data_IF_069289690869
#
_entry.id   IF_069289690869
#
_cell.length_a   1.000
_cell.length_b   1.000
_cell.length_c   1.000
_cell.angle_alpha   90.00
_cell.angle_beta   90.00
_cell.angle_gamma   90.00
#
_symmetry.space_group_name_H-M   'P 1'
#
loop_
_entity.id
_entity.type
_entity.pdbx_description
1 polymer ?
#
# COMPACT_ATOMS: atom_id res chain seq x y z
N UNK A 1 36.72 7.50 -26.57
CA UNK A 1 35.93 8.48 -25.40
C UNK A 1 35.45 7.21 -24.65
N UNK A 2 35.78 7.42 -23.31
CA UNK A 2 34.91 5.81 -22.73
C UNK A 2 33.78 5.92 -22.59
N UNK A 3 33.07 5.01 -22.56
CA UNK A 3 31.33 5.04 -22.23
C UNK A 3 31.08 5.42 -20.93
N UNK A 4 30.29 6.14 -20.75
CA UNK A 4 29.69 6.83 -19.44
C UNK A 4 28.80 5.94 -19.08
N UNK A 5 28.64 5.78 -17.98
CA UNK A 5 27.84 4.37 -16.96
C UNK A 5 27.14 4.77 -15.90
N UNK A 6 25.90 4.66 -15.27
CA UNK A 6 25.13 4.82 -14.66
C UNK A 6 24.59 3.67 -13.91
N UNK A 7 24.05 3.63 -12.39
CA UNK A 7 23.46 2.60 -11.91
C UNK A 7 22.35 3.29 -11.82
N UNK A 8 21.33 2.58 -12.40
CA UNK A 8 19.83 3.09 -11.38
C UNK A 8 18.89 1.88 -10.27
N UNK A 9 19.24 2.34 -9.61
CA UNK A 9 18.54 1.05 -7.86
C UNK A 9 17.14 1.70 -8.25
N UNK A 10 16.36 0.40 -8.37
CA UNK A 10 15.11 0.09 -8.05
C UNK A 10 14.69 -0.66 -6.79
N UNK A 11 13.48 0.23 -6.31
CA UNK A 11 12.74 -0.29 -4.90
C UNK A 11 11.55 -0.24 -5.07
N UNK A 12 10.82 0.84 -4.86
CA UNK A 12 9.63 0.75 -4.79
C UNK A 12 8.86 1.27 -6.02
N UNK A 13 9.41 1.33 -7.37
CA UNK A 13 9.09 1.92 -8.72
C UNK A 13 9.23 0.81 -9.44
N UNK A 14 9.06 -0.66 -9.74
CA UNK A 14 8.93 -1.30 -10.39
C UNK A 14 8.09 -1.22 -11.69
N UNK A 15 8.80 -0.62 -12.27
CA UNK A 15 8.40 0.32 -13.65
C UNK A 15 9.30 0.65 -14.58
N UNK A 16 8.50 0.80 -16.03
CA UNK A 16 9.69 1.44 -16.82
C UNK A 16 8.70 2.70 -17.48
N UNK A 17 7.77 2.65 -17.10
CA UNK A 17 6.94 3.88 -18.07
C UNK A 17 6.22 5.05 -16.25
N UNK A 18 7.03 6.32 -16.87
CA UNK A 18 7.21 6.87 -15.93
C UNK A 18 8.04 7.50 -14.96
N UNK A 19 8.96 6.64 -14.98
CA UNK A 19 10.11 6.05 -13.95
C UNK A 19 11.46 7.41 -14.11
N UNK A 20 11.18 8.38 -13.59
CA UNK A 20 12.39 9.84 -13.69
C UNK A 20 13.86 9.42 -13.29
N UNK A 21 14.05 8.66 -12.52
CA UNK A 21 16.00 7.82 -12.46
C UNK A 21 16.20 7.27 -13.60
N UNK A 22 15.47 6.44 -14.03
CA UNK A 22 15.42 5.48 -15.51
C UNK A 22 15.70 6.62 -16.64
N UNK A 23 14.80 7.25 -16.92
CA UNK A 23 14.70 8.35 -18.03
C UNK A 23 15.61 9.23 -17.96
N UNK A 24 16.37 9.62 -16.92
CA UNK A 24 16.97 10.71 -16.56
C UNK A 24 18.56 9.93 -16.90
N UNK A 25 18.94 8.75 -16.70
CA UNK A 25 20.01 7.79 -16.73
C UNK A 25 19.88 7.57 -18.13
N UNK A 26 19.18 6.95 -19.07
CA UNK A 26 19.28 6.88 -20.47
C UNK A 26 19.38 7.78 -20.81
N UNK A 27 18.91 8.77 -20.77
CA UNK A 27 19.38 10.52 -21.46
C UNK A 27 20.73 10.72 -21.13
N UNK A 28 21.11 10.89 -19.85
CA UNK A 28 22.55 11.31 -19.58
C UNK A 28 24.35 10.27 -19.70
N UNK A 29 23.68 8.91 -19.79
CA UNK A 29 24.70 8.23 -19.83
C UNK A 29 24.40 7.36 -21.39
N UNK A 30 25.85 6.42 -21.77
CA UNK A 30 25.64 5.69 -22.63
C UNK A 30 25.09 4.58 -22.32
N UNK A 31 25.39 3.95 -21.12
CA UNK A 31 25.71 2.54 -20.76
C UNK A 31 24.74 2.43 -19.01
N UNK A 32 23.24 2.01 -19.03
CA UNK A 32 22.77 1.75 -17.63
C UNK A 32 22.35 0.71 -16.93
N UNK A 33 22.67 0.39 -15.64
CA UNK A 33 22.37 -0.39 -15.32
C UNK A 33 20.85 -0.93 -14.19
N UNK A 34 20.23 -1.03 -15.26
CA UNK A 34 19.20 -1.32 -14.17
C UNK A 34 18.88 -2.30 -12.95
N UNK A 35 19.36 -1.78 -11.57
CA UNK A 35 19.61 -3.03 -10.09
C UNK A 35 18.51 -3.24 -9.26
N UNK A 36 18.36 -4.42 -9.04
CA UNK A 36 17.60 -4.59 -7.70
C UNK A 36 18.30 -5.54 -6.76
N UNK A 37 17.98 -4.89 -5.70
CA UNK A 37 19.19 -6.44 -4.40
C UNK A 37 17.86 -6.80 -3.52
N UNK A 38 17.92 -7.85 -3.94
CA UNK A 38 17.42 -8.69 -2.73
C UNK A 38 17.72 -8.78 -1.42
N UNK A 39 17.09 -7.76 -0.84
CA UNK A 39 17.20 -7.47 0.94
C UNK A 39 17.14 -8.42 1.98
N UNK A 40 18.18 -9.24 2.41
CA UNK A 40 18.07 -10.41 3.23
C UNK A 40 16.49 -10.02 4.27
N UNK A 41 17.01 -8.58 4.79
CA UNK A 41 15.96 -7.88 5.71
C UNK A 41 14.70 -8.03 4.95
N UNK A 42 14.07 -8.16 4.17
CA UNK A 42 12.65 -8.44 3.27
C UNK A 42 12.53 -9.38 3.39
N UNK A 43 13.44 -10.86 3.50
CA UNK A 43 12.92 -11.70 4.11
C UNK A 43 11.51 -12.42 4.76
N UNK A 44 11.53 -10.97 5.46
CA UNK A 44 10.37 -11.01 6.66
C UNK A 44 9.38 -10.57 6.43
N UNK A 45 9.10 -9.99 5.01
CA UNK A 45 8.02 -9.99 3.98
C UNK A 45 7.12 -11.27 3.96
N UNK A 46 5.79 -11.37 4.16
CA UNK A 46 4.86 -12.09 3.91
C UNK A 46 5.15 -13.01 3.32
N UNK A 47 4.41 -14.17 2.48
CA UNK A 47 4.42 -15.04 1.53
C UNK A 47 4.41 -13.98 0.17
N UNK A 48 2.78 -13.70 0.76
CA UNK A 48 1.98 -12.73 -0.54
C UNK A 48 2.47 -11.94 -0.86
N UNK A 49 3.52 -11.21 -0.43
CA UNK A 49 4.11 -9.51 -0.94
C UNK A 49 5.76 -10.46 -1.56
N UNK A 50 6.17 -11.63 -1.27
CA UNK A 50 7.19 -11.85 -1.53
C UNK A 50 7.09 -12.52 -2.97
N UNK A 51 5.47 -13.23 -2.83
CA UNK A 51 5.27 -13.38 -4.49
C UNK A 51 4.77 -12.40 -5.27
N UNK A 52 4.31 -11.44 -4.62
CA UNK A 52 3.68 -10.19 -5.38
C UNK A 52 5.19 -9.61 -5.99
N UNK A 53 6.03 -9.47 -5.34
CA UNK A 53 7.57 -8.54 -5.28
C UNK A 53 8.26 -9.06 -6.50
N UNK A 54 8.39 -10.65 -6.73
CA UNK A 54 9.24 -11.60 -7.57
C UNK A 54 8.33 -11.49 -8.93
N UNK A 55 7.27 -11.72 -8.97
CA UNK A 55 6.67 -11.34 -10.23
C UNK A 55 6.79 -10.10 -10.44
N UNK A 56 6.60 -9.14 -10.05
CA UNK A 56 6.35 -7.27 -10.34
C UNK A 56 8.35 -7.61 -11.03
N UNK A 57 9.13 -8.26 -10.34
CA UNK A 57 10.52 -8.21 -10.79
C UNK A 57 10.39 -9.02 -12.09
N UNK A 58 9.73 -9.93 -12.39
CA UNK A 58 9.93 -10.38 -13.65
C UNK A 58 9.41 -10.26 -15.00
N UNK A 59 8.57 -9.08 -14.37
CA UNK A 59 7.42 -8.13 -15.34
C UNK A 59 8.52 -7.31 -15.83
N UNK A 60 9.49 -6.63 -14.80
CA UNK A 60 9.77 -5.41 -15.21
C UNK A 60 11.50 -6.39 -16.08
N UNK A 61 12.20 -6.95 -15.39
CA UNK A 61 13.25 -7.77 -16.14
C UNK A 61 12.19 -8.09 -17.81
N UNK A 62 11.54 -8.70 -18.19
CA UNK A 62 11.27 -8.66 -19.16
C UNK A 62 10.78 -7.44 -20.13
N UNK A 63 9.98 -6.29 -19.25
CA UNK A 63 10.09 -4.84 -19.91
C UNK A 63 11.48 -4.44 -20.37
N UNK A 64 12.71 -4.16 -19.38
CA UNK A 64 13.77 -4.04 -19.54
C UNK A 64 14.73 -4.59 -21.13
N UNK A 65 14.09 -6.32 -21.03
CA UNK A 65 14.88 -6.96 -22.12
C UNK A 65 14.53 -6.72 -23.11
N UNK A 66 12.92 -5.81 -23.37
CA UNK A 66 12.26 -5.78 -25.20
C UNK A 66 13.01 -4.92 -25.12
N UNK A 67 14.00 -3.84 -24.72
CA UNK A 67 14.69 -2.67 -24.22
C UNK A 67 16.32 -2.72 -24.73
N UNK A 68 16.50 -3.99 -24.69
CA UNK A 68 18.08 -4.19 -25.12
C UNK A 68 18.74 -4.27 -23.81
N UNK A 69 18.01 -4.03 -22.63
CA UNK A 69 18.96 -3.98 -21.49
C UNK A 69 18.41 -5.39 -20.58
N UNK A 70 18.52 -5.32 -19.15
CA UNK A 70 18.15 -6.32 -18.30
C UNK A 70 18.07 -6.00 -16.93
N UNK A 71 17.23 -6.62 -16.10
CA UNK A 71 17.66 -6.20 -14.97
C UNK A 71 18.47 -6.72 -14.19
N UNK A 72 19.56 -6.09 -13.79
CA UNK A 72 20.95 -6.68 -12.85
C UNK A 72 20.05 -7.03 -11.83
N UNK A 73 20.11 -8.11 -10.80
CA UNK A 73 19.96 -8.90 -9.67
C UNK A 73 20.82 -9.08 -8.27
N UNK A 74 20.86 -8.67 -7.20
CA UNK A 74 21.60 -9.22 -6.30
C UNK A 74 21.52 -9.56 -4.79
N UNK A 75 21.89 -10.21 -4.36
CA UNK A 75 21.21 -10.41 -3.25
C UNK A 75 22.46 -9.94 -1.74
N UNK A 76 21.91 -9.67 -0.97
CA UNK A 76 22.30 -8.98 0.20
C UNK A 76 22.56 -7.22 0.90
N UNK A 77 23.11 -6.68 1.04
CA UNK A 77 23.01 -5.43 1.91
C UNK A 77 22.49 -4.36 0.78
N UNK A 78 21.90 -3.69 0.44
CA UNK A 78 21.39 -3.02 -0.53
C UNK A 78 22.51 -2.23 -1.01
N UNK A 79 22.87 -1.29 -0.15
CA UNK A 79 24.78 -0.48 -0.31
C UNK A 79 25.83 -1.03 -0.38
N UNK A 80 25.76 -2.01 -0.17
CA UNK A 80 27.11 -2.33 -0.23
C UNK A 80 27.06 -3.42 -1.76
N UNK A 81 26.07 -3.91 -2.13
CA UNK A 81 25.65 -4.73 -3.75
C UNK A 81 26.09 -3.53 -4.35
N UNK A 82 24.65 -2.19 -4.20
CA UNK A 82 25.00 -1.51 -5.09
C UNK A 82 26.31 -0.68 -5.82
N UNK A 83 26.85 -0.41 -4.73
CA UNK A 83 28.08 0.50 -4.35
C UNK A 83 29.50 -0.43 -5.61
N UNK A 84 28.83 -2.13 -4.76
CA UNK A 84 30.32 -2.79 -5.51
C UNK A 84 30.06 -3.48 -7.08
N UNK A 85 28.75 -3.20 -7.22
CA UNK A 85 28.58 -3.77 -8.74
C UNK A 85 29.08 -1.97 -9.42
N UNK A 86 28.61 -0.81 -8.63
CA UNK A 86 28.82 0.41 -9.44
C UNK A 86 30.44 0.68 -9.87
N UNK A 87 31.33 0.49 -8.62
CA UNK A 87 32.63 0.19 -9.05
C UNK A 87 33.01 -0.63 -9.72
N UNK A 88 32.57 -1.78 -9.90
CA UNK A 88 32.69 -2.80 -10.79
C UNK A 88 32.45 -2.12 -12.57
N UNK A 89 31.49 -2.01 -12.44
CA UNK A 89 31.04 -1.50 -13.94
C UNK A 89 31.71 0.14 -14.62
N UNK A 90 32.32 0.76 -13.32
CA UNK A 90 33.18 2.10 -13.53
C UNK A 90 31.89 3.24 -13.90
N UNK A 91 30.47 2.73 -12.80
CA UNK A 91 29.68 3.71 -13.12
C UNK A 91 30.16 4.90 -12.35
N UNK A 92 29.78 6.22 -13.12
CA UNK A 92 30.12 7.66 -12.51
C UNK A 92 28.83 7.96 -11.21
N UNK A 93 27.70 7.75 -11.50
CA UNK A 93 26.78 7.38 -10.57
C UNK A 93 25.91 6.38 -10.37
N UNK A 94 24.61 6.53 -9.20
CA UNK A 94 23.83 5.85 -8.69
C UNK A 94 22.29 7.10 -8.40
N UNK A 95 21.19 6.39 -9.41
CA UNK A 95 20.19 6.99 -9.07
C UNK A 95 19.27 6.10 -8.61
N UNK A 96 17.89 6.67 -8.18
CA UNK A 96 17.54 6.36 -7.06
C UNK A 96 15.44 6.66 -7.31
N UNK A 97 14.34 6.35 -7.05
CA UNK A 97 13.53 7.54 -6.23
C UNK A 97 13.60 7.57 -4.95
N UNK A 98 13.32 8.72 -4.41
CA UNK A 98 13.16 8.88 -2.83
C UNK A 98 12.20 8.45 -2.41
N UNK A 99 12.43 8.10 -1.37
CA UNK A 99 11.82 7.44 -0.32
C UNK A 99 11.36 8.37 1.27
N UNK A 100 9.75 8.34 1.74
CA UNK A 100 10.06 8.81 3.29
C UNK A 100 10.30 7.80 4.28
N UNK A 101 10.55 6.56 4.05
CA UNK A 101 10.28 5.66 5.20
C UNK A 101 11.75 5.73 5.86
N UNK A 102 11.78 5.21 6.81
CA UNK A 102 13.26 5.87 7.88
C UNK A 102 14.21 4.44 7.64
N UNK A 103 13.96 3.58 6.66
CA UNK A 103 14.81 2.30 6.29
C UNK A 103 15.41 3.32 4.88
N UNK A 104 14.36 3.84 4.07
CA UNK A 104 14.87 4.47 2.97
C UNK A 104 15.90 5.44 2.99
N UNK A 105 15.25 6.38 3.87
CA UNK A 105 16.62 7.53 4.59
C UNK A 105 18.11 6.90 5.04
N UNK A 106 17.35 5.56 5.68
CA UNK A 106 18.80 5.18 6.38
C UNK A 106 19.82 4.56 5.47
N UNK A 107 19.18 4.12 4.20
CA UNK A 107 19.67 3.25 3.14
C UNK A 107 20.52 4.90 2.18
N UNK A 108 19.26 6.09 1.94
CA UNK A 108 20.14 6.90 1.02
C UNK A 108 21.44 7.87 1.56
N UNK A 109 21.07 7.67 3.52
CA UNK A 109 22.71 8.49 4.01
C UNK A 109 23.72 7.56 3.74
N UNK A 110 23.47 6.05 3.94
CA UNK A 110 24.61 5.35 3.26
C UNK A 110 24.94 5.05 2.36
N UNK A 111 24.10 5.20 1.27
CA UNK A 111 24.77 5.35 -0.26
C UNK A 111 25.57 6.63 0.00
N UNK A 112 24.97 7.70 0.33
CA UNK A 112 25.89 9.01 0.28
C UNK A 112 27.21 8.88 0.36
N UNK A 113 26.96 8.49 1.87
CA UNK A 113 29.11 8.15 2.24
C UNK A 113 29.61 7.30 1.50
N UNK A 114 29.12 6.27 0.87
CA UNK A 114 29.64 5.83 -0.20
C UNK A 114 29.98 6.08 -1.25
N UNK A 115 29.29 6.38 -1.97
CA UNK A 115 29.51 7.40 -3.12
C UNK A 115 30.48 8.79 -3.38
N UNK A 116 30.26 8.90 -2.16
CA UNK A 116 31.61 10.06 -1.46
C UNK A 116 32.88 9.93 -1.48
N UNK A 117 32.71 9.06 -0.49
CA UNK A 117 34.17 7.47 -0.45
C UNK A 117 34.75 7.53 -2.02
N UNK A 118 33.91 7.16 -2.83
CA UNK A 118 34.13 6.51 -3.94
C UNK A 118 34.01 7.72 -5.37
N UNK A 119 33.89 8.92 -5.40
CA UNK A 119 33.96 9.95 -6.09
C UNK A 119 32.53 10.00 -7.18
N UNK A 120 31.59 8.92 -7.02
CA UNK A 120 30.48 9.03 -7.27
C UNK A 120 29.83 10.31 -7.17
N UNK A 121 28.18 10.43 -7.77
CA UNK A 121 27.41 10.96 -7.23
C UNK A 121 26.28 10.05 -7.12
N UNK A 122 25.35 10.52 -5.97
CA UNK A 122 24.37 9.77 -5.89
C UNK A 122 23.06 11.11 -6.02
N UNK A 123 21.82 10.72 -6.89
CA UNK A 123 21.04 11.56 -7.49
C UNK A 123 19.24 10.59 -6.95
N UNK A 124 18.90 11.66 -6.15
CA UNK A 124 17.40 10.93 -5.76
C UNK A 124 16.18 11.44 -6.43
N UNK A 125 15.20 11.00 -7.79
CA UNK A 125 14.51 11.31 -7.87
C UNK A 125 12.72 11.36 -7.66
N UNK A 126 12.06 12.35 -8.22
CA UNK A 126 10.55 12.09 -7.92
C UNK A 126 10.05 10.67 -8.14
N UNK A 127 8.64 10.31 -7.70
CA UNK A 127 8.47 9.21 -8.69
C UNK A 127 6.91 8.05 -7.81
N UNK A 128 7.42 8.60 -6.38
CA UNK A 128 6.68 7.85 -5.60
C UNK A 128 4.91 8.26 -4.82
N UNK A 129 5.34 9.98 -4.96
CA UNK A 129 4.17 10.33 -5.20
C UNK A 129 3.83 10.92 -6.12
N UNK A 130 2.58 11.95 -6.42
CA UNK A 130 2.25 13.22 -7.18
C UNK A 130 2.80 14.16 -6.65
N UNK A 131 2.71 14.72 -5.70
CA UNK A 131 3.57 15.59 -5.17
C UNK A 131 4.24 15.19 -4.30
N UNK A 132 5.70 15.66 -4.24
CA UNK A 132 6.67 15.29 -3.79
C UNK A 132 6.47 15.37 -1.92
N UNK A 133 6.56 15.59 -1.30
CA UNK A 133 6.97 15.11 0.49
C UNK A 133 7.85 16.57 0.75
N UNK A 134 7.33 17.24 1.33
CA UNK A 134 8.17 18.98 1.47
C UNK A 134 7.82 19.98 0.57
N UNK A 135 7.74 19.63 -0.44
CA UNK A 135 6.77 20.53 -1.77
C UNK A 135 5.53 21.40 -1.13
N UNK A 136 4.95 20.58 -0.63
CA UNK A 136 3.56 22.25 -0.20
C UNK A 136 4.24 21.77 2.18
N UNK A 137 4.29 23.25 2.24
CA UNK A 137 4.46 23.62 3.43
C UNK A 137 3.02 24.29 4.33
N UNK A 138 2.36 24.14 5.06
CA UNK A 138 1.59 24.90 5.45
C UNK A 138 2.40 26.26 6.66
N UNK A 139 1.55 27.49 6.92
CA UNK A 139 1.97 28.33 6.97
C UNK A 139 2.86 28.47 8.33
N UNK A 140 2.31 27.41 9.60
CA UNK A 140 2.47 27.07 10.34
C UNK A 140 3.34 26.06 11.09
N UNK A 141 3.86 25.36 10.25
CA UNK A 141 4.46 23.94 10.38
C UNK A 141 4.96 23.52 9.46
N UNK A 142 5.38 22.28 9.82
CA UNK A 142 6.61 21.47 9.02
C UNK A 142 5.89 20.88 7.57
N UNK A 143 4.90 20.12 8.15
CA UNK A 143 3.74 19.58 7.48
C UNK A 143 2.66 19.77 7.98
N UNK A 144 1.23 19.67 6.95
CA UNK A 144 0.07 19.49 6.58
C UNK A 144 -0.59 18.65 7.95
N UNK A 145 -1.32 18.92 8.76
CA UNK A 145 -1.76 18.28 9.86
C UNK A 145 -3.26 17.37 9.78
N UNK A 146 -3.93 17.77 8.14
CA UNK A 146 -5.44 18.06 8.17
C UNK A 146 -5.47 17.40 6.89
N UNK A 147 -6.75 16.60 6.45
CA UNK A 147 -6.04 16.46 4.68
C UNK A 147 -6.93 17.83 3.96
N UNK A 148 -8.18 18.35 4.31
CA UNK A 148 -8.70 18.64 3.12
C UNK A 148 -8.22 20.22 3.49
N UNK A 149 -6.95 21.10 4.21
CA UNK A 149 -6.41 22.08 3.80
C UNK A 149 -4.99 21.82 2.57
N UNK A 150 -4.32 20.48 3.26
CA UNK A 150 -3.66 19.56 2.05
C UNK A 150 -4.05 19.34 0.61
N UNK A 151 -5.52 18.77 0.62
CA UNK A 151 -6.01 18.71 -0.67
C UNK A 151 -5.94 20.07 -1.49
N UNK A 152 -6.74 20.87 -1.02
CA UNK A 152 -6.79 22.15 -1.21
C UNK A 152 -5.56 22.77 -2.02
N UNK A 153 -4.06 22.95 -1.25
CA UNK A 153 -2.94 22.84 -1.57
C UNK A 153 -2.13 22.11 -2.83
N UNK A 154 -2.66 21.20 -2.69
CA UNK A 154 -2.11 19.80 -3.42
C UNK A 154 -3.24 20.04 -4.67
N UNK A 155 -4.13 20.49 -4.93
CA UNK A 155 -4.53 20.46 -6.43
C UNK A 155 -3.99 21.94 -6.98
N UNK A 156 -3.49 22.90 -6.50
CA UNK A 156 -2.79 24.39 -7.52
C UNK A 156 -1.33 23.85 -7.95
N UNK A 157 -0.79 22.89 -7.36
CA UNK A 157 0.39 22.46 -8.21
C UNK A 157 0.53 22.05 -9.13
N UNK A 158 1.52 23.03 -10.02
CA UNK A 158 1.98 22.12 -11.10
C UNK A 158 2.40 20.85 -11.22
N UNK A 159 1.99 20.15 -11.96
CA UNK A 159 2.45 18.57 -11.65
C UNK A 159 3.76 18.72 -13.08
N UNK A 160 4.73 17.48 -13.08
CA UNK A 160 5.87 17.52 -13.89
C UNK A 160 5.16 16.53 -14.71
N UNK A 161 5.73 16.82 -15.80
CA UNK A 161 5.18 15.68 -17.54
C UNK A 161 5.62 14.53 -17.22
N UNK A 162 4.31 13.26 -17.48
CA UNK A 162 4.48 12.27 -17.40
C UNK A 162 5.59 11.66 -18.63
N UNK A 163 7.11 10.91 -18.02
CA UNK A 163 7.62 10.12 -18.92
C UNK A 163 7.59 9.15 -19.90
N UNK A 164 7.84 8.98 -20.87
CA UNK A 164 7.60 7.98 -21.85
C UNK A 164 8.70 6.60 -21.05
N UNK A 165 8.41 5.66 -21.31
CA UNK A 165 9.64 4.55 -20.88
C UNK A 165 11.04 4.94 -22.12
N UNK A 166 11.99 4.78 -21.74
CA UNK A 166 12.93 4.45 -22.65
C UNK A 166 13.00 3.62 -23.99
N UNK A 167 13.14 4.05 -25.22
CA UNK A 167 12.59 3.26 -26.12
C UNK A 167 14.24 1.93 -26.11
N UNK A 168 15.29 2.35 -25.62
CA UNK A 168 16.62 1.38 -25.76
C UNK A 168 17.84 1.62 -24.60
N UNK A 169 17.72 0.69 -24.21
CA UNK A 169 18.56 0.50 -22.92
C UNK A 169 20.05 -0.46 -23.47
N UNK A 170 21.10 0.30 -23.06
CA UNK A 170 22.30 -0.62 -22.98
C UNK A 170 23.02 -0.24 -21.96
N UNK A 171 23.46 -2.22 -21.20
CA UNK A 171 24.55 -2.53 -20.37
C UNK A 171 25.86 -2.33 -20.81
N UNK A 172 26.22 -2.59 -19.88
CA UNK A 172 28.20 -2.25 -20.27
C UNK A 172 28.10 -3.90 -19.92
N UNK A 173 29.28 -4.47 -21.08
CA UNK A 173 29.62 -5.74 -21.78
C UNK A 173 29.97 -6.42 -20.74
N UNK A 174 29.95 -7.48 -20.26
CA UNK A 174 30.16 -8.68 -19.42
C UNK A 174 29.58 -8.21 -18.26
N UNK A 175 28.61 -7.59 -17.86
CA UNK A 175 27.59 -7.41 -16.80
C UNK A 175 26.99 -9.17 -16.80
N UNK A 176 27.44 -9.94 -15.67
CA UNK A 176 25.99 -11.11 -14.97
C UNK A 176 24.91 -10.34 -15.16
N UNK A 177 23.41 -10.59 -15.41
CA UNK A 177 21.78 -10.10 -15.36
C UNK A 177 22.37 -10.63 -13.09
N UNK A 178 22.67 -12.18 -13.21
CA UNK A 178 21.87 -12.41 -11.84
C UNK A 178 20.99 -13.25 -12.29
N UNK A 179 20.30 -14.21 -11.15
CA UNK A 179 19.41 -14.68 -10.92
C UNK A 179 17.83 -14.26 -10.23
N UNK A 180 17.18 -14.17 -10.94
CA UNK A 180 15.40 -14.05 -10.46
C UNK A 180 15.02 -15.42 -9.62
N UNK A 181 14.66 -15.05 -8.26
CA UNK A 181 13.94 -16.10 -7.38
C UNK A 181 12.82 -16.29 -8.24
N UNK A 182 12.66 -17.68 -8.26
CA UNK A 182 11.07 -18.07 -8.85
C UNK A 182 10.34 -17.43 -7.59
N UNK A 183 9.06 -17.13 -7.93
CA UNK A 183 7.64 -16.47 -6.89
C UNK A 183 7.60 -17.83 -5.94
N UNK A 184 7.38 -17.02 -4.30
CA UNK A 184 7.10 -18.19 -3.80
C UNK A 184 5.49 -18.50 -3.83
N UNK A 185 4.78 -19.87 -3.34
CA UNK A 185 3.88 -19.61 -2.93
C UNK A 185 2.84 -18.81 -1.46
N UNK A 186 2.27 -18.16 -2.29
CA UNK A 186 1.35 -17.57 -1.46
C UNK A 186 0.46 -17.79 -0.31
N UNK A 187 -0.08 -17.39 0.85
CA UNK A 187 -0.97 -17.42 1.83
C UNK A 187 -2.60 -17.37 1.53
N UNK A 188 -2.79 -16.63 0.19
CA UNK A 188 -3.45 -16.17 -0.18
C UNK A 188 -4.08 -16.77 -1.42
N UNK A 189 -4.91 -17.76 -2.17
CA UNK A 189 -5.09 -18.34 -3.04
C UNK A 189 -5.78 -17.24 -3.95
N UNK A 190 -6.15 -16.70 -3.91
CA UNK A 190 -6.72 -15.60 -4.75
C UNK A 190 -5.98 -14.60 -4.84
N UNK A 191 -4.54 -13.89 -4.71
CA UNK A 191 -3.90 -13.07 -4.68
C UNK A 191 -3.64 -12.58 -5.95
N UNK A 192 -3.76 -11.09 -6.18
CA UNK A 192 -3.52 -10.27 -7.49
C UNK A 192 -2.14 -11.13 -7.83
N UNK A 193 -1.55 -10.98 -9.20
CA UNK A 193 -0.21 -10.95 -9.50
C UNK A 193 0.28 -9.37 -9.91
N UNK A 194 1.50 -9.66 -9.54
CA UNK A 194 2.32 -8.37 -9.36
C UNK A 194 3.22 -8.39 -10.81
N UNK A 195 3.60 -6.83 -11.23
CA UNK A 195 3.98 -6.25 -12.34
C UNK A 195 3.34 -5.01 -13.19
N UNK A 196 4.24 -4.43 -13.75
CA UNK A 196 3.29 -3.17 -14.26
C UNK A 196 2.87 -3.48 -15.16
N UNK A 197 3.00 -4.38 -16.27
CA UNK A 197 1.68 -4.92 -17.24
C UNK A 197 0.80 -4.98 -17.22
N UNK A 198 0.46 -5.75 -15.87
CA UNK A 198 -0.59 -6.50 -15.07
C UNK A 198 -1.64 -4.99 -14.78
N UNK A 199 -0.43 -4.35 -13.98
CA UNK A 199 -1.09 -3.19 -13.73
C UNK A 199 -1.79 -2.18 -14.55
N UNK A 200 -1.21 -1.63 -15.34
CA UNK A 200 -1.47 -1.09 -16.99
C UNK A 200 -2.83 -1.48 -17.09
N UNK A 201 -2.84 -2.84 -17.64
CA UNK A 201 -4.21 -3.49 -18.41
C UNK A 201 -4.95 -3.27 -17.70
N UNK A 202 -5.11 -3.37 -16.11
CA UNK A 202 -6.16 -3.56 -15.09
C UNK A 202 -6.79 -1.93 -14.98
N UNK A 203 -5.94 -0.78 -15.04
CA UNK A 203 -6.16 0.52 -15.06
C UNK A 203 -6.85 0.57 -16.18
N UNK A 204 -6.29 0.50 -17.60
CA UNK A 204 -7.28 0.55 -18.57
C UNK A 204 -8.37 -0.18 -18.57
N UNK A 205 -8.62 -1.38 -18.13
CA UNK A 205 -10.47 -2.36 -17.88
C UNK A 205 -11.01 -1.68 -16.94
N UNK A 206 -10.55 -1.06 -16.36
CA UNK A 206 -11.55 -0.24 -14.86
C UNK A 206 -11.41 1.16 -15.47
N UNK A 207 -10.80 1.88 -16.16
CA UNK A 207 -11.14 3.46 -16.46
C UNK A 207 -13.00 3.68 -17.00
N UNK A 208 -13.16 2.88 -17.97
CA UNK A 208 -14.69 3.51 -18.25
C UNK A 208 -15.61 3.18 -17.20
N UNK A 209 -15.13 2.78 -15.58
CA UNK A 209 -15.96 2.70 -14.66
C UNK A 209 -16.01 4.02 -14.48
N UNK A 210 -14.88 4.97 -14.71
CA UNK A 210 -14.34 6.27 -13.41
C UNK A 210 -15.49 6.97 -13.44
N UNK A 211 -16.53 7.05 -14.41
CA UNK A 211 -17.92 7.99 -13.84
C UNK A 211 -18.51 7.69 -13.39
N UNK A 212 -18.90 6.75 -12.66
CA UNK A 212 -19.33 5.96 -11.38
C UNK A 212 -18.86 5.75 -10.28
N UNK A 213 -17.48 6.19 -9.93
CA UNK A 213 -17.14 6.03 -9.01
C UNK A 213 -17.70 6.55 -7.62
N UNK A 214 -18.40 7.19 -7.34
CA UNK A 214 -18.83 8.06 -6.39
C UNK A 214 -20.60 6.88 -5.91
N UNK A 215 -20.92 6.32 -6.97
CA UNK A 215 -21.76 5.29 -6.37
C UNK A 215 -21.53 4.04 -6.25
N UNK A 216 -19.97 3.54 -6.86
CA UNK A 216 -19.24 2.42 -6.58
C UNK A 216 -18.33 2.30 -5.69
N UNK A 217 -17.75 2.96 -5.28
CA UNK A 217 -16.79 2.69 -4.82
C UNK A 217 -16.74 2.25 -3.13
N UNK A 218 -18.23 2.52 -2.76
CA UNK A 218 -18.44 1.99 -1.16
C UNK A 218 -19.15 0.62 -1.19
N UNK A 219 -19.60 0.33 -2.41
CA UNK A 219 -21.14 -0.95 -2.96
C UNK A 219 -19.07 -2.53 -2.51
N UNK A 220 -18.99 -2.70 -1.30
CA UNK A 220 -18.62 -3.89 -1.14
C UNK A 220 -18.79 -5.27 -1.99
N UNK A 221 -20.11 -5.79 -2.09
CA UNK A 221 -20.28 -6.53 -2.79
C UNK A 221 -20.14 -6.62 -4.61
N UNK A 222 -20.34 -5.33 -5.13
CA UNK A 222 -20.04 -5.60 -6.68
C UNK A 222 -18.17 -5.11 -6.73
N UNK A 223 -17.66 -4.79 -5.77
CA UNK A 223 -15.98 -4.81 -5.57
C UNK A 223 -15.32 -3.95 -7.15
N UNK A 224 -16.48 -3.43 -7.45
CA UNK A 224 -15.66 -2.32 -8.53
C UNK A 224 -15.00 -1.30 -8.71
N UNK A 225 -14.15 -1.53 -7.67
CA UNK A 225 -13.42 -0.51 -7.60
C UNK A 225 -11.53 -0.77 -8.23
N UNK A 226 -11.14 -0.19 -8.31
CA UNK A 226 -9.71 -0.12 -9.32
C UNK A 226 -8.95 -1.36 -8.76
N UNK A 227 -8.72 -1.28 -7.86
CA UNK A 227 -7.98 -2.28 -6.68
C UNK A 227 -6.12 -2.35 -7.51
N UNK A 228 -6.20 -0.96 -7.74
CA UNK A 228 -4.56 -1.02 -8.26
C UNK A 228 -3.84 -0.36 -7.02
N UNK A 229 -3.95 -0.02 -5.79
CA UNK A 229 -3.30 0.09 -4.61
C UNK A 229 -2.13 -1.04 -4.31
N UNK A 230 -2.34 -2.71 -4.96
CA UNK A 230 -0.75 -3.64 -4.72
C UNK A 230 0.28 -2.44 -5.66
N UNK A 231 -0.38 -1.91 -6.63
CA UNK A 231 0.48 -1.93 -7.65
C UNK A 231 1.07 -0.43 -7.49
N UNK A 232 0.34 0.03 -7.16
CA UNK A 232 0.75 1.52 -6.48
C UNK A 232 1.64 1.59 -5.58
N UNK A 233 1.83 0.26 -4.15
CA UNK A 233 2.58 0.20 -3.53
C UNK A 233 4.20 -0.36 -3.98
N UNK A 234 3.72 -0.73 -4.88
CA UNK A 234 5.38 -1.66 -5.71
C UNK A 234 5.50 -0.80 -6.63
N UNK A 235 4.92 0.34 -6.89
CA UNK A 235 5.09 1.17 -7.98
C UNK A 235 5.42 0.85 -9.32
N UNK A 236 4.18 -0.36 -10.01
CA UNK A 236 4.30 -1.09 -10.78
C UNK A 236 3.42 -0.17 -11.74
N UNK A 237 3.07 0.93 -11.10
CA UNK A 237 2.05 2.14 -11.62
C UNK A 237 2.30 3.04 -11.28
N UNK A 238 2.34 4.73 -11.71
CA UNK A 238 2.90 5.77 -11.62
C UNK A 238 1.58 5.89 -10.82
N UNK A 239 1.74 7.16 -9.88
CA UNK A 239 0.49 7.06 -9.53
C UNK A 239 0.02 8.95 -10.47
N UNK A 240 1.05 9.63 -10.98
CA UNK A 240 1.04 10.73 -11.53
C UNK A 240 0.23 10.24 -12.54
N UNK A 241 0.46 9.05 -13.71
CA UNK A 241 0.15 8.48 -14.53
C UNK A 241 -1.35 7.92 -14.36
N UNK A 242 -1.23 7.47 -13.34
CA UNK A 242 -3.14 7.21 -12.93
C UNK A 242 -4.03 8.31 -12.72
N UNK A 243 -3.72 9.24 -12.21
CA UNK A 243 -4.12 10.75 -12.00
C UNK A 243 -4.34 11.28 -13.28
N UNK A 244 -3.22 11.41 -14.21
CA UNK A 244 -3.65 11.66 -15.28
C UNK A 244 -4.85 11.47 -16.53
N UNK A 245 -4.49 9.82 -16.37
CA UNK A 245 -5.79 9.08 -16.92
C UNK A 245 -6.70 9.22 -16.40
N UNK A 246 -7.36 9.56 -15.08
CA UNK A 246 -8.66 10.12 -14.71
C UNK A 246 -8.86 10.93 -14.91
N UNK A 247 -7.84 12.04 -15.09
CA UNK A 247 -8.27 13.57 -15.91
C UNK A 247 -8.90 14.34 -15.14
N UNK A 248 -10.03 14.29 -14.42
CA UNK A 248 -10.27 14.86 -12.97
C UNK A 248 -9.47 15.16 -11.79
N UNK A 249 -8.85 16.21 -11.87
CA UNK A 249 -8.02 16.52 -10.64
C UNK A 249 -8.81 16.39 -9.27
N UNK A 250 -10.16 17.14 -8.77
CA UNK A 250 -10.87 17.30 -8.35
C UNK A 250 -11.54 16.45 -7.98
N UNK A 251 -12.17 14.83 -8.95
CA UNK A 251 -12.68 14.12 -8.91
C UNK A 251 -12.40 12.98 -7.36
N UNK A 252 -13.46 12.60 -7.23
CA UNK A 252 -13.32 11.55 -5.97
C UNK A 252 -11.96 10.48 -5.94
N UNK A 253 -11.76 10.14 -7.11
CA UNK A 253 -11.00 8.57 -7.45
C UNK A 253 -9.93 9.38 -7.22
N UNK A 254 -9.26 11.02 -7.62
CA UNK A 254 -7.89 11.53 -7.72
C UNK A 254 -7.63 12.07 -6.33
N UNK A 255 -8.58 11.96 -5.70
CA UNK A 255 -8.96 12.44 -4.22
C UNK A 255 -7.93 11.62 -3.14
N UNK A 256 -8.49 10.10 -3.38
CA UNK A 256 -7.68 8.81 -2.52
C UNK A 256 -6.61 8.52 -2.94
N UNK A 257 -6.18 9.55 -4.37
CA UNK A 257 -4.81 9.43 -4.69
C UNK A 257 -3.51 10.43 -3.91
N UNK A 258 -4.74 11.50 -3.85
CA UNK A 258 -3.72 12.80 -2.82
C UNK A 258 -3.69 12.19 -1.49
N UNK A 259 -5.08 11.32 -0.95
CA UNK A 259 -4.35 10.88 0.28
C UNK A 259 -3.30 10.09 0.67
N UNK A 260 -3.09 9.01 -0.32
CA UNK A 260 -1.75 8.73 -0.19
C UNK A 260 -0.96 9.87 0.08
N UNK A 261 -0.72 10.18 -1.09
CA UNK A 261 0.02 11.44 -1.17
C UNK A 261 0.34 12.07 0.27
N UNK A 262 -0.87 12.78 0.93
CA UNK A 262 -0.95 13.25 2.73
C UNK A 262 -0.11 12.29 3.95
N UNK A 263 -0.67 10.95 3.53
CA UNK A 263 0.10 10.18 4.89
C UNK A 263 2.17 10.25 3.99
N UNK A 264 2.09 9.91 2.69
CA UNK A 264 3.67 10.22 2.68
C UNK A 264 4.28 11.73 3.00
N UNK A 265 3.70 12.67 3.25
CA UNK A 265 4.03 13.91 3.84
C UNK A 265 4.23 13.67 5.52
N UNK A 266 2.85 13.48 5.86
CA UNK A 266 3.16 13.16 7.52
C UNK A 266 3.87 12.57 7.54
N UNK A 267 4.61 11.05 7.16
CA UNK A 267 5.07 10.05 7.57
C UNK A 267 6.69 11.04 7.86
N UNK A 268 7.12 12.36 6.33
CA UNK A 268 7.74 12.81 5.99
C UNK A 268 8.42 13.89 7.45
N UNK A 269 6.88 14.53 8.15
CA UNK A 269 7.31 15.39 9.20
C UNK A 269 7.60 14.38 10.96
N UNK A 270 6.73 13.18 10.64
CA UNK A 270 6.62 12.67 11.53
C UNK A 270 6.67 10.86 11.76
N UNK A 271 8.10 10.49 11.41
CA UNK A 271 8.76 9.54 10.91
C UNK A 271 7.88 8.28 11.98
N UNK A 272 7.79 8.36 12.80
CA UNK A 272 7.25 7.60 14.25
C UNK A 272 5.84 6.54 13.80
N UNK A 273 5.25 7.39 13.02
CA UNK A 273 3.60 7.06 12.79
C UNK A 273 3.24 5.55 12.76
N UNK A 274 4.16 4.32 12.65
CA UNK A 274 3.91 3.21 12.69
C UNK A 274 3.88 3.00 14.20
N UNK A 275 4.32 3.32 15.28
CA UNK A 275 4.94 3.45 16.98
C UNK A 275 3.90 3.92 17.74
N UNK A 276 4.20 5.56 17.49
CA UNK A 276 3.78 6.21 18.01
C UNK A 276 2.65 7.00 17.73
N UNK A 277 1.15 7.83 18.79
CA UNK A 277 0.12 8.07 18.19
C UNK A 277 0.53 9.66 17.97
N UNK A 278 -0.02 9.72 16.85
CA UNK A 278 0.17 10.64 16.33
C UNK A 278 -0.38 12.04 17.14
N UNK A 279 -1.58 11.85 17.66
CA UNK A 279 -2.16 13.14 18.58
C UNK A 279 -1.95 13.02 19.53
N UNK A 280 -1.30 14.09 20.35
CA UNK A 280 -0.59 14.28 21.56
C UNK A 280 -2.14 14.22 22.15
N UNK A 281 -2.12 13.22 23.69
CA UNK A 281 -2.84 13.20 24.37
C UNK A 281 -4.32 12.38 23.77
N UNK A 282 -3.48 11.32 22.81
CA UNK A 282 -4.24 10.49 22.14
C UNK A 282 -4.90 9.02 24.02
N UNK A 283 -5.88 8.72 24.03
CA UNK A 283 -5.92 7.51 24.99
C UNK A 283 -5.70 6.58 24.32
N UNK A 284 -4.60 5.97 25.20
CA UNK A 284 -3.95 4.65 24.62
C UNK A 284 -3.97 3.74 26.04
N UNK A 285 -5.20 3.60 26.95
CA UNK A 285 -5.43 2.71 27.53
C UNK A 285 -6.42 1.54 27.19
N UNK A 286 -5.60 0.78 26.42
CA UNK A 286 -6.07 -0.69 25.79
C UNK A 286 -6.40 -1.62 26.83
N UNK A 287 -7.37 -2.33 26.07
CA UNK A 287 -7.51 -4.01 26.75
C UNK A 287 -6.14 -4.38 26.19
N UNK A 288 -5.98 -5.43 26.85
CA UNK A 288 -5.07 -6.78 26.97
C UNK A 288 -6.54 -8.40 26.79
N UNK A 289 -6.93 -8.32 25.21
CA UNK A 289 -7.80 -9.76 25.36
C UNK A 289 -6.67 -10.51 23.93
N UNK A 290 -5.94 -11.28 24.40
CA UNK A 290 -5.51 -12.30 23.14
C UNK A 290 -6.13 -13.08 22.58
N UNK A 291 -7.20 -12.96 23.14
CA UNK A 291 -8.72 -14.56 22.35
C UNK A 291 -9.45 -13.49 21.50
N UNK A 292 -9.55 -12.16 21.80
CA UNK A 292 -10.45 -11.51 21.09
C UNK A 292 -9.39 -10.75 19.77
N UNK A 293 -8.12 -10.42 19.97
CA UNK A 293 -7.34 -10.43 18.77
C UNK A 293 -7.05 -11.56 17.87
N UNK A 294 -6.92 -13.05 18.52
CA UNK A 294 -6.90 -13.89 17.57
C UNK A 294 -8.67 -14.13 16.81
N UNK A 295 -9.67 -14.25 17.58
CA UNK A 295 -10.96 -14.34 17.02
C UNK A 295 -10.99 -13.42 15.71
N UNK A 296 -10.82 -11.88 16.23
CA UNK A 296 -11.03 -11.05 15.31
C UNK A 296 -9.36 -11.44 14.19
N UNK A 297 -8.47 -11.91 14.35
CA UNK A 297 -7.69 -12.08 13.12
C UNK A 297 -7.96 -13.11 12.38
N UNK A 298 -8.41 -14.26 12.91
CA UNK A 298 -9.16 -15.53 12.13
C UNK A 298 -10.30 -15.20 11.56
N UNK A 299 -10.97 -13.78 11.28
CA UNK A 299 -12.70 -13.67 10.83
C UNK A 299 -13.89 -14.46 11.47
N UNK A 300 -13.87 -15.18 12.99
CA UNK A 300 -14.41 -15.49 13.65
C UNK A 300 -14.99 -14.99 15.27
N UNK A 301 -14.98 -13.49 14.83
CA UNK A 301 -15.75 -12.52 16.01
C UNK A 301 -17.45 -12.53 16.25
N UNK A 302 -18.16 -13.18 15.40
CA UNK A 302 -19.32 -13.59 15.73
C UNK A 302 -20.15 -12.38 14.93
N UNK A 303 -18.92 -11.27 14.37
CA UNK A 303 -19.84 -9.87 13.88
C UNK A 303 -19.76 -9.96 11.92
N UNK A 304 -20.80 -9.95 11.21
CA UNK A 304 -20.54 -11.06 9.67
C UNK A 304 -19.59 -10.13 9.05
N UNK A 305 -20.34 -8.85 8.99
CA UNK A 305 -19.03 -7.86 8.10
C UNK A 305 -17.94 -7.65 8.70
N UNK A 306 -17.86 -7.84 9.95
CA UNK A 306 -16.13 -7.90 10.26
C UNK A 306 -15.41 -8.96 10.10
N UNK A 307 -15.80 -10.03 9.94
CA UNK A 307 -15.50 -11.27 9.44
C UNK A 307 -15.33 -11.89 8.51
N UNK A 308 -16.36 -11.05 7.51
CA UNK A 308 -16.32 -11.26 6.03
C UNK A 308 -15.09 -10.42 5.33
N UNK A 309 -14.93 -8.92 5.82
CA UNK A 309 -13.74 -8.77 6.00
C UNK A 309 -11.76 -9.02 6.00
N UNK A 310 -12.37 -9.57 7.42
CA UNK A 310 -11.02 -10.56 7.37
C UNK A 310 -10.58 -11.60 6.88
N UNK A 311 -12.11 -12.36 6.56
CA UNK A 311 -11.66 -13.61 5.70
C UNK A 311 -11.56 -12.98 4.19
N UNK A 312 -12.02 -11.70 3.63
CA UNK A 312 -11.24 -11.59 2.38
C UNK A 312 -9.88 -11.22 2.14
N UNK A 313 -9.72 -10.27 3.29
CA UNK A 313 -8.28 -10.20 3.74
C UNK A 313 -7.04 -11.76 3.58
N UNK A 314 -7.40 -12.71 4.15
CA UNK A 314 -6.88 -13.87 4.03
C UNK A 314 -6.87 -14.22 2.52
N UNK A 315 -8.00 -14.49 2.25
CA UNK A 315 -8.33 -15.25 0.42
C UNK A 315 -7.88 -14.36 -0.32
N UNK A 316 -7.83 -12.96 -0.31
CA UNK A 316 -7.28 -12.67 -1.13
C UNK A 316 -6.37 -11.73 -1.58
N UNK A 317 -5.46 -11.59 -0.35
CA UNK A 317 -4.31 -10.28 0.01
C UNK A 317 -4.63 -8.91 0.08
N UNK A 318 -5.94 -9.03 -0.18
CA UNK A 318 -6.79 -7.64 -0.37
C UNK A 318 -7.88 -7.08 0.55
N UNK A 319 -8.39 -6.35 0.77
CA UNK A 319 -9.44 -5.71 1.77
C UNK A 319 -10.17 -4.90 0.84
N UNK A 320 -11.74 -4.66 0.68
CA UNK A 320 -12.34 -3.38 0.28
C UNK A 320 -12.07 -2.28 1.40
N UNK A 321 -11.96 -1.19 0.62
CA UNK A 321 -11.35 0.24 1.42
C UNK A 321 -12.59 0.39 2.76
N UNK A 322 -13.88 0.18 2.76
CA UNK A 322 -14.88 -0.03 3.45
C UNK A 322 -14.75 -1.08 4.76
N UNK A 323 -14.12 -2.35 4.06
CA UNK A 323 -14.25 -3.35 5.34
C UNK A 323 -13.08 -2.87 6.23
N UNK A 324 -11.71 -2.37 5.59
CA UNK A 324 -10.85 -2.07 6.45
C UNK A 324 -11.28 -0.83 7.51
N UNK A 325 -11.81 -0.22 7.03
CA UNK A 325 -12.20 0.81 8.31
C UNK A 325 -13.02 0.30 8.82
N UNK A 326 -14.33 -0.53 9.14
CA UNK A 326 -14.93 -1.81 9.68
C UNK A 326 -14.43 -2.69 10.98
N UNK A 327 -13.46 -3.10 9.57
CA UNK A 327 -12.46 -4.25 10.71
C UNK A 327 -11.46 -3.36 12.19
N UNK A 328 -10.98 -2.70 11.34
CA UNK A 328 -10.26 -1.98 12.18
C UNK A 328 -11.07 -0.88 13.63
N UNK A 329 -12.06 -0.54 13.22
CA UNK A 329 -12.85 0.20 13.72
C UNK A 329 -13.62 -0.77 14.96
N UNK A 330 -13.86 -1.81 14.28
CA UNK A 330 -14.32 -3.09 15.31
C UNK A 330 -13.56 -3.39 16.27
N UNK A 331 -11.88 -3.86 16.33
CA UNK A 331 -11.13 -3.69 16.92
C UNK A 331 -10.77 -2.78 17.93
N UNK A 332 -10.63 -1.78 17.38
CA UNK A 332 -9.97 -0.09 18.59
C UNK A 332 -11.29 0.36 19.26
N UNK A 333 -12.57 0.47 18.63
CA UNK A 333 -14.02 1.20 19.10
C UNK A 333 -14.37 0.35 19.99
N UNK A 334 -14.85 -0.86 19.41
CA UNK A 334 -15.70 -1.83 20.25
C UNK A 334 -15.59 -2.82 21.11
N UNK A 335 -14.10 -3.70 20.66
CA UNK A 335 -12.78 -5.00 21.59
C UNK A 335 -12.57 -3.83 22.33
N UNK A 336 -11.92 -2.48 22.43
CA UNK A 336 -10.97 -1.63 22.69
C UNK A 336 -10.04 -2.05 22.67
N UNK A 337 -9.25 -2.95 21.79
CA UNK A 337 -8.26 -3.20 21.49
C UNK A 337 -6.95 -2.14 21.20
N UNK A 338 -5.64 -2.53 21.23
CA UNK A 338 -4.28 -1.27 20.28
C UNK A 338 -4.59 -1.33 18.75
N UNK A 339 -4.28 -1.05 18.49
CA UNK A 339 -4.28 -0.51 17.11
C UNK A 339 -2.90 -1.21 16.23
N UNK A 340 -2.19 -1.51 17.32
CA UNK A 340 -0.82 -1.75 16.42
C UNK A 340 -1.04 -3.33 16.38
N UNK A 341 -1.22 -4.38 16.92
CA UNK A 341 -1.50 -5.80 16.70
C UNK A 341 -1.96 -5.40 15.19
N UNK A 342 -3.24 -4.79 14.97
CA UNK A 342 -4.06 -5.09 14.00
C UNK A 342 -3.13 -4.51 12.68
N UNK A 343 -2.81 -3.36 12.85
CA UNK A 343 -1.56 -2.78 11.82
C UNK A 343 -0.96 -4.12 11.62
N UNK A 344 0.05 -4.46 12.39
CA UNK A 344 0.68 -5.62 11.74
C UNK A 344 0.13 -6.90 11.37
N UNK A 345 -1.33 -7.54 11.79
CA UNK A 345 -1.94 -7.95 11.31
C UNK A 345 -2.66 -7.84 9.37
N UNK A 346 -2.66 -6.62 9.67
CA UNK A 346 -3.37 -6.31 8.17
C UNK A 346 -1.55 -6.02 7.00
N UNK A 347 -0.88 -5.79 7.74
CA UNK A 347 0.86 -5.50 7.41
C UNK A 347 1.00 -7.35 7.04
N UNK A 348 0.56 -8.10 7.62
CA UNK A 348 1.18 -9.35 6.78
C UNK A 348 0.76 -9.93 5.74
N UNK A 349 -0.71 -9.25 5.79
CA UNK A 349 -1.73 -9.89 4.60
C UNK A 349 -1.61 -9.14 3.46
N UNK A 350 -1.57 -7.94 3.71
CA UNK A 350 -2.26 -6.82 2.58
C UNK A 350 -1.06 -7.03 2.01
N UNK A 351 -0.91 -7.20 0.30
CA UNK A 351 -0.30 -7.02 -0.76
C UNK A 351 0.06 -5.76 -0.59
N UNK A 352 -0.91 -4.73 -0.76
CA UNK A 352 -0.31 -3.29 -0.29
C UNK A 352 -0.24 -3.07 0.94
N UNK A 353 0.08 -3.88 1.47
CA UNK A 353 1.14 -3.34 3.01
C UNK A 353 2.34 -2.63 2.68
N UNK A 354 1.75 -1.23 3.05
CA UNK A 354 2.49 -0.01 3.03
C UNK A 354 2.45 0.81 4.86
N UNK A 355 3.79 0.41 5.05
CA UNK A 355 3.81 1.14 6.89
C UNK A 355 3.06 2.93 6.89
N UNK A 356 3.31 3.22 5.90
CA UNK A 356 2.98 4.97 5.55
C UNK A 356 1.51 4.57 5.74
N UNK A 357 1.45 4.44 4.40
CA UNK A 357 -0.75 4.63 4.40
C UNK A 357 -0.98 3.54 5.41
N UNK A 358 -0.73 2.55 5.78
CA UNK A 358 -1.54 1.63 6.88
C UNK A 358 -1.43 2.32 7.88
N UNK A 359 -0.29 2.39 8.08
CA UNK A 359 -0.32 3.44 9.66
C UNK A 359 -0.96 4.96 10.07
N UNK A 360 -0.84 5.50 9.07
CA UNK A 360 -2.22 6.61 8.84
C UNK A 360 -3.53 6.56 9.06
N UNK A 361 -3.79 5.61 8.25
CA UNK A 361 -5.26 5.18 8.17
C UNK A 361 -5.77 4.00 9.57
N UNK A 362 -4.93 3.61 10.40
CA UNK A 362 -4.53 2.74 11.62
C UNK A 362 -4.82 3.95 12.37
N UNK A 363 -4.48 4.58 12.34
CA UNK A 363 -4.27 5.90 13.30
C UNK A 363 -5.61 6.85 13.21
N UNK A 364 -5.78 6.82 12.07
CA UNK A 364 -7.41 7.80 12.05
C UNK A 364 -8.07 7.05 12.61
N UNK A 365 -8.57 5.85 12.19
CA UNK A 365 -9.44 4.77 12.93
C UNK A 365 -9.88 4.48 14.50
N UNK A 366 -8.62 4.75 15.22
CA UNK A 366 -8.31 4.59 16.36
C UNK A 366 -8.34 5.47 17.22
N UNK A 367 -8.60 6.85 16.31
CA UNK A 367 -8.66 7.97 16.72
C UNK A 367 -7.07 9.01 17.78
N UNK A 368 -6.19 8.31 17.24
CA UNK A 368 -5.32 8.71 17.78
C UNK A 368 -3.87 9.47 16.68
N UNK A 369 -4.55 9.57 15.31
CA UNK A 369 -4.06 10.05 13.97
C UNK A 369 -4.62 11.71 13.75
N UNK A 370 -4.62 11.54 12.48
CA UNK A 370 -5.03 13.21 11.93
C UNK A 370 -6.79 12.86 11.79
N UNK A 371 -7.38 12.20 12.69
CA UNK A 371 -8.85 12.76 12.55
C UNK A 371 -8.98 13.75 13.38
N UNK A 372 -9.82 14.76 12.57
CA UNK A 372 -10.35 15.89 13.25
C UNK A 372 -11.88 15.79 14.19
N UNK A 373 -12.74 14.42 14.25
CA UNK A 373 -13.69 13.68 15.08
C UNK A 373 -13.13 12.93 15.09
N UNK A 374 -11.82 12.52 16.31
CA UNK A 374 -11.64 11.09 17.05
C UNK A 374 -12.36 9.89 17.41
N UNK A 375 -13.50 10.81 18.03
CA UNK A 375 -14.42 9.74 19.08
C UNK A 375 -15.64 9.38 17.90
N UNK A 376 -15.32 9.35 16.76
CA UNK A 376 -16.20 8.92 16.03
C UNK A 376 -16.29 7.66 15.80
N UNK A 377 -17.02 6.64 16.29
CA UNK A 377 -16.95 4.85 15.64
C UNK A 377 -17.82 4.27 14.51
N UNK A 378 -17.26 4.04 14.53
CA UNK A 378 -18.46 2.95 13.23
C UNK A 378 -19.57 1.79 14.02
N UNK A 379 -20.70 1.68 13.97
CA UNK A 379 -21.06 0.60 13.90
C UNK A 379 -20.99 -0.30 12.77
N UNK A 380 -20.51 -1.39 13.25
CA UNK A 380 -20.43 -2.62 12.56
C UNK A 380 -21.87 -2.85 11.28
N UNK A 381 -22.91 -3.17 12.37
CA UNK A 381 -24.16 -3.33 11.59
C UNK A 381 -24.94 -2.84 11.14
N UNK A 382 -24.59 -0.85 11.72
CA UNK A 382 -25.39 0.18 10.44
C UNK A 382 -24.57 0.17 9.49
N UNK A 383 -23.23 -0.24 9.72
CA UNK A 383 -21.86 0.26 7.94
C UNK A 383 -22.60 -0.99 7.32
N UNK A 384 -23.10 -2.42 7.69
CA UNK A 384 -23.28 -3.66 6.92
C UNK A 384 -24.53 -3.04 6.23
N UNK A 385 -25.37 -3.05 6.85
CA UNK A 385 -26.90 -2.08 6.38
C UNK A 385 -26.86 -1.40 5.28
N UNK A 386 -25.59 -0.64 5.17
CA UNK A 386 -25.60 0.85 4.30
C UNK A 386 -24.50 0.53 3.18
N UNK A 387 -23.71 -0.81 3.31
CA UNK A 387 -22.82 -0.83 2.32
C UNK A 387 -22.65 -2.50 1.86
N UNK A 388 -23.83 -3.06 2.05
CA UNK A 388 -23.86 -4.18 2.19
C UNK A 388 -25.66 -4.86 2.43
N UNK A 389 -26.53 -3.92 1.76
CA UNK A 389 -27.66 -3.75 2.05
C UNK A 389 -28.19 -5.09 1.88
N UNK A 390 -27.80 -6.02 0.81
CA UNK A 390 -28.95 -7.53 0.67
C UNK A 390 -27.75 -8.21 1.28
N UNK A 391 -26.87 -8.35 1.94
CA UNK A 391 -25.73 -9.18 2.79
C UNK A 391 -25.21 -10.10 1.49
N UNK A 392 -25.13 -9.70 0.72
CA UNK A 392 -24.24 -10.55 -0.59
C UNK A 392 -22.21 -10.72 -0.15
N UNK A 393 -22.30 -9.29 -0.17
CA UNK A 393 -20.56 -9.67 0.87
C UNK A 393 -20.52 -10.51 2.11
N UNK A 394 -21.44 -10.52 2.81
CA UNK A 394 -21.21 -11.37 3.77
C UNK A 394 -21.42 -12.72 3.62
N UNK A 395 -22.48 -12.86 2.77
CA UNK A 395 -22.29 -14.31 2.35
C UNK A 395 -21.13 -15.48 1.29
N UNK A 396 -20.60 -14.27 0.77
CA UNK A 396 -19.70 -14.99 0.12
C UNK A 396 -18.35 -14.84 0.45
N UNK A 397 -17.97 -14.50 1.98
CA UNK A 397 -16.94 -14.40 2.61
C UNK A 397 -17.06 -15.28 4.11
N UNK A 398 -18.65 -15.52 4.46
CA UNK A 398 -19.11 -15.84 5.66
C UNK A 398 -20.12 -17.34 5.34
N UNK A 399 -19.64 -17.96 4.10
CA UNK A 399 -20.64 -19.25 3.87
C UNK A 399 -21.75 -19.76 4.89
N UNK A 400 -21.19 -20.12 5.97
CA UNK A 400 -22.07 -20.35 7.42
C UNK A 400 -23.68 -19.70 7.38
N UNK A 401 -23.40 -18.39 6.96
CA UNK A 401 -24.32 -17.75 6.97
C UNK A 401 -25.36 -17.28 5.02
N UNK A 402 -25.17 -18.55 4.34
CA UNK A 402 -25.41 -18.22 3.48
C UNK A 402 -26.97 -18.62 2.84
N UNK A 403 -27.57 -19.21 4.12
CA UNK A 403 -29.22 -19.40 4.31
C UNK A 403 -29.59 -18.79 5.00
N UNK A 404 -29.23 -17.66 5.57
CA UNK A 404 -29.24 -16.69 6.52
C UNK A 404 -30.34 -16.08 5.17
N UNK A 405 -31.31 -15.47 5.70
CA UNK A 405 -31.91 -14.65 3.97
C UNK A 405 -32.03 -13.35 4.41
N UNK A 406 -31.88 -12.07 3.81
CA UNK A 406 -32.09 -10.43 3.57
C UNK A 406 -31.11 -9.91 4.79
N UNK A 407 -31.28 -9.12 5.41
CA UNK A 407 -30.77 -8.26 6.28
C UNK A 407 -30.67 -8.75 7.65
N UNK A 408 -31.02 -10.01 8.02
CA UNK A 408 -30.81 -10.83 9.12
C UNK A 408 -29.31 -11.51 9.12
N UNK A 409 -28.96 -11.70 8.09
CA UNK A 409 -27.24 -11.95 7.93
C UNK A 409 -26.44 -11.09 8.87
N UNK A 410 -26.68 -10.00 8.46
CA UNK A 410 -25.68 -8.59 9.31
C UNK A 410 -26.45 -9.06 10.76
N UNK A 411 -26.86 -9.98 11.94
CA UNK A 411 -27.43 -10.13 12.98
C UNK A 411 -27.65 -11.38 13.36
N UNK A 412 -27.29 -12.08 12.91
CA UNK A 412 -27.38 -13.95 13.05
C UNK A 412 -28.22 -14.01 14.64
N UNK A 413 -27.40 -13.51 15.62
CA UNK A 413 -27.35 -13.86 16.62
C UNK A 413 -29.22 -13.32 17.32
N UNK A 414 -29.58 -12.60 16.28
CA UNK A 414 -31.63 -12.49 16.43
C UNK A 414 -31.97 -13.61 16.12
N UNK A 415 -31.53 -14.71 15.28
CA UNK A 415 -32.36 -15.73 14.87
C UNK A 415 -33.12 -16.04 16.09
N UNK A 416 -33.84 -16.89 15.84
CA UNK A 416 -34.37 -18.02 16.70
C UNK A 416 -33.25 -19.10 17.05
N UNK A 417 -33.46 -19.84 18.20
CA UNK A 417 -32.35 -20.61 18.87
C UNK A 417 -32.20 -21.71 17.89
N UNK A 418 -33.12 -22.42 17.72
CA UNK A 418 -32.93 -23.58 15.89
C UNK A 418 -32.48 -23.28 15.02
N UNK A 419 -32.63 -21.93 14.47
CA UNK A 419 -31.68 -21.46 13.56
C UNK A 419 -30.22 -21.15 13.65
N UNK A 420 -30.03 -20.22 15.15
CA UNK A 420 -29.01 -20.35 15.48
C UNK A 420 -28.24 -21.39 15.48
N UNK A 421 -28.94 -22.68 16.40
CA UNK A 421 -28.00 -23.70 16.27
C UNK A 421 -27.40 -24.65 15.31
N UNK A 422 -27.95 -24.17 14.09
CA UNK A 422 -28.31 -25.04 13.11
C UNK A 422 -26.94 -24.38 11.80
N UNK A 423 -26.71 -22.87 12.64
CA UNK A 423 -25.36 -22.19 11.67
C UNK A 423 -24.25 -22.44 12.37
N UNK A 424 -23.50 -22.96 11.79
CA UNK A 424 -21.77 -23.39 12.41
C UNK A 424 -21.34 -21.28 12.36
N UNK A 425 -21.87 -21.25 13.12
CA UNK A 425 -21.10 -19.59 13.29
C UNK A 425 -20.92 -19.33 14.83
N UNK A 426 -19.97 -18.36 15.73
CA UNK A 426 -20.06 -17.97 16.45
C UNK A 426 -20.95 -16.83 17.00
N UNK A 427 -21.36 -16.55 18.29
CA UNK A 427 -21.83 -15.59 18.96
C UNK A 427 -21.05 -14.41 18.91
N UNK A 428 -21.88 -13.11 18.75
CA UNK A 428 -20.35 -11.98 18.62
C UNK A 428 -19.99 -11.62 19.90
N UNK A 429 -18.68 -11.13 19.84
CA UNK A 429 -17.52 -11.41 20.71
C UNK A 429 -18.10 -10.09 21.81
N UNK A 430 -18.97 -8.79 20.79
CA UNK A 430 -19.55 -7.48 21.48
C UNK A 430 -20.26 -7.77 20.20
N UNK A 431 -21.52 -7.26 20.74
CA UNK A 431 -22.62 -6.67 20.13
C UNK A 431 -22.70 -5.51 20.85
N UNK A 432 -22.87 -4.37 19.44
CA UNK A 432 -22.30 -2.95 19.30
C UNK A 432 -24.02 -2.30 19.98
N UNK A 433 -23.68 -1.76 21.54
CA UNK A 433 -24.82 -1.05 21.93
C UNK A 433 -24.63 0.15 21.62
N UNK A 434 -25.63 0.79 21.72
CA UNK A 434 -25.65 2.24 21.48
C UNK A 434 -24.11 3.00 22.16
N UNK A 435 -23.58 2.72 22.93
CA UNK A 435 -22.38 3.34 23.43
C UNK A 435 -20.87 2.16 23.13
N UNK A 436 -20.18 3.05 22.58
CA UNK A 436 -19.25 1.76 22.15
C UNK A 436 -18.21 1.65 23.80
N UNK A 437 -17.56 0.53 23.59
CA UNK A 437 -16.73 0.64 25.07
C UNK A 437 -15.95 1.56 25.31
N UNK A 438 -15.67 2.66 24.61
CA UNK A 438 -14.45 3.38 24.73
C UNK A 438 -15.19 4.96 25.48
N UNK A 439 -16.58 4.47 25.12
CA UNK A 439 -17.06 5.94 25.87
C UNK A 439 -17.75 5.45 27.25
N UNK A 440 -17.93 3.64 27.83
CA UNK A 440 -18.02 3.51 28.96
C UNK A 440 -16.88 3.67 30.06
#
# INVERSE_FOLDING_TARGET
MTERTAVVLFTRDLRVHDHPALAAAVSAFDRVVPLYVLDPALQKLSPNRTRFLHQSLADLREALRKRGGDLVVRRGDPVAETVKLARKVGAEGIGLSADVSRHAHRRERRLRAECDRHRMFLRLFPGLTIVEPGALRPAGGDHYRVFSPYFRAWQGVRLREELAAPKRIRLPEGVDPGRLPDPPKGDSPDAAEGGESVARRRLTTWLPTLGRYDDIHDDMAGDDTSRLSPYLRWGCVSPLAVANRAGDRDGPFVRQLCWRDFYHQVVAGFPDLSTTAYRRGAREDWRDDPHALEAWTEGRTGMPIVDAGMRQLRAEGWMHNRARLITAGYLTKHLGLDWRPGLEVFFRWLLDGDRVNNSGNWQWVAGTGNDTRPYRGFNPVRQAERYDPDGAYVRRWVPELESVPGKAVHQPWRLPDETRRALDYPPPLEVPGADPVWLR
#
